data_IF_612844086028
#
_entry.id   IF_612844086028
#
_cell.length_a   1.000
_cell.length_b   1.000
_cell.length_c   1.000
_cell.angle_alpha   90.00
_cell.angle_beta   90.00
_cell.angle_gamma   90.00
#
_symmetry.space_group_name_H-M   'P 1'
#
loop_
_entity.id
_entity.type
_entity.pdbx_description
1 polymer ?
#
# COMPACT_ATOMS: atom_id res chain seq x y z
N UNK A 1 22.17 -40.51 -15.98
CA UNK A 1 21.39 -39.89 -14.91
C UNK A 1 21.03 -38.23 -15.31
N UNK A 2 21.79 -38.03 -16.22
CA UNK A 2 21.30 -37.11 -17.69
C UNK A 2 19.33 -36.51 -17.00
N UNK A 3 18.55 -37.54 -17.84
CA UNK A 3 17.17 -38.03 -17.71
C UNK A 3 16.62 -37.10 -16.68
N UNK A 4 17.40 -37.92 -15.16
CA UNK A 4 16.67 -37.34 -14.13
C UNK A 4 16.50 -36.05 -13.64
N UNK A 5 18.18 -35.59 -13.88
CA UNK A 5 18.18 -34.25 -13.89
C UNK A 5 18.02 -33.04 -14.42
N UNK A 6 17.16 -33.21 -15.86
CA UNK A 6 16.29 -32.64 -16.55
C UNK A 6 14.46 -32.65 -15.85
N UNK A 7 14.52 -33.74 -15.40
CA UNK A 7 12.65 -33.68 -14.75
C UNK A 7 12.97 -33.33 -13.24
N UNK A 8 13.96 -33.27 -12.84
CA UNK A 8 14.32 -32.09 -11.27
C UNK A 8 14.16 -30.94 -11.85
N UNK A 9 14.62 -30.18 -12.75
CA UNK A 9 14.93 -29.02 -13.24
C UNK A 9 13.30 -28.27 -13.41
N UNK A 10 12.48 -28.86 -13.64
CA UNK A 10 11.46 -28.74 -14.10
C UNK A 10 10.17 -28.93 -13.00
N UNK A 11 10.23 -29.28 -12.14
CA UNK A 11 9.74 -29.00 -10.82
C UNK A 11 9.68 -27.29 -9.85
N UNK A 12 10.89 -26.69 -10.07
CA UNK A 12 11.14 -25.65 -9.52
C UNK A 12 10.15 -24.39 -10.43
N UNK A 13 9.54 -25.04 -11.44
CA UNK A 13 8.90 -24.14 -11.92
C UNK A 13 7.18 -23.68 -11.78
N UNK A 14 7.19 -23.68 -10.33
CA UNK A 14 5.88 -23.65 -9.86
C UNK A 14 5.75 -22.60 -9.37
N UNK A 15 5.00 -21.70 -10.38
CA UNK A 15 4.29 -19.91 -10.84
C UNK A 15 4.23 -19.47 -9.15
N UNK A 16 3.83 -18.61 -9.23
CA UNK A 16 4.06 -17.76 -8.25
C UNK A 16 2.44 -17.60 -8.63
N UNK A 17 2.00 -17.92 -7.17
CA UNK A 17 -0.07 -17.55 -6.90
C UNK A 17 -0.01 -16.20 -6.69
N UNK A 18 -1.02 -15.99 -7.40
CA UNK A 18 -1.77 -14.53 -7.10
C UNK A 18 -2.22 -14.25 -6.10
N UNK A 19 -1.82 -13.66 -4.95
CA UNK A 19 -2.57 -13.22 -3.96
C UNK A 19 -3.98 -12.67 -4.25
N UNK A 20 -5.14 -13.09 -4.12
CA UNK A 20 -6.59 -12.13 -4.12
C UNK A 20 -6.80 -10.86 -3.88
N UNK A 21 -5.47 -9.95 -3.89
CA UNK A 21 -5.55 -8.88 -2.74
C UNK A 21 -5.56 -7.59 -4.45
N UNK A 22 -7.10 -6.77 -4.16
CA UNK A 22 -7.39 -5.37 -4.55
C UNK A 22 -6.57 -4.73 -4.54
N UNK A 23 -5.71 -4.21 -5.01
CA UNK A 23 -4.70 -2.90 -4.68
C UNK A 23 -5.61 -1.76 -6.13
N UNK A 24 -5.79 -0.71 -5.78
CA UNK A 24 -6.00 0.78 -6.23
C UNK A 24 -5.17 1.65 -5.79
N UNK A 25 -4.50 2.18 -6.98
CA UNK A 25 -3.62 3.00 -6.86
C UNK A 25 -4.14 4.24 -7.80
N UNK A 26 -4.08 5.89 -7.51
CA UNK A 26 -4.08 6.91 -8.30
C UNK A 26 -3.02 7.59 -8.32
N UNK A 27 -2.58 8.02 -10.19
CA UNK A 27 -1.18 8.29 -10.43
C UNK A 27 -1.45 9.96 -9.76
N UNK A 28 -0.33 10.14 -9.20
CA UNK A 28 -0.08 11.46 -8.73
C UNK A 28 0.53 12.76 -9.23
N UNK A 29 1.21 12.00 -10.67
CA UNK A 29 2.49 13.04 -11.64
C UNK A 29 3.48 13.44 -10.61
N UNK A 30 4.02 12.52 -9.90
CA UNK A 30 5.04 13.00 -8.96
C UNK A 30 4.42 14.28 -8.06
N UNK A 31 3.46 15.00 -7.68
CA UNK A 31 3.17 16.06 -7.09
C UNK A 31 1.59 16.20 -6.76
N UNK A 32 1.64 15.56 -5.39
CA UNK A 32 0.76 15.66 -4.78
C UNK A 32 0.33 16.76 -3.85
N UNK A 33 -0.68 17.55 -4.67
CA UNK A 33 -0.87 19.01 -3.66
C UNK A 33 -1.63 18.65 -2.31
N UNK A 34 -1.46 19.18 -1.82
CA UNK A 34 -2.09 19.46 0.10
C UNK A 34 -3.36 19.31 0.07
N UNK A 35 -4.31 20.00 -0.94
CA UNK A 35 -5.66 19.81 -0.73
C UNK A 35 -6.03 19.06 -1.69
N UNK A 36 -5.57 18.74 -2.60
CA UNK A 36 -6.04 17.50 -3.86
C UNK A 36 -6.57 16.22 -3.12
N UNK A 37 -7.63 16.02 -2.67
CA UNK A 37 -8.41 14.89 -2.67
C UNK A 37 -8.27 13.62 -3.54
N UNK A 38 -7.41 12.23 -2.98
CA UNK A 38 -7.48 10.95 -3.21
C UNK A 38 -9.36 10.13 -2.93
N UNK A 39 -10.10 9.49 -4.30
CA UNK A 39 -10.62 8.93 -3.75
C UNK A 39 -10.79 7.52 -4.11
N UNK A 40 -10.87 6.48 -3.37
CA UNK A 40 -10.96 5.27 -3.27
C UNK A 40 -11.99 4.71 -3.48
N UNK A 41 -12.62 3.57 -4.24
CA UNK A 41 -13.80 2.89 -4.27
C UNK A 41 -13.53 1.40 -3.52
N UNK A 42 -13.62 0.70 -2.74
CA UNK A 42 -13.28 -0.89 -2.06
C UNK A 42 -14.32 -1.22 -2.39
N UNK A 43 -14.40 -2.31 -3.01
CA UNK A 43 -15.48 -3.54 -3.27
C UNK A 43 -15.38 -4.61 -2.69
N UNK A 44 -16.31 -4.68 -1.39
CA UNK A 44 -15.62 -6.17 -0.64
C UNK A 44 -16.76 -7.26 -1.10
N UNK A 45 -16.61 -8.20 -1.58
CA UNK A 45 -17.76 -9.19 -2.01
C UNK A 45 -18.02 -10.06 -0.61
N UNK A 46 -17.02 -10.14 0.10
CA UNK A 46 -17.44 -11.33 0.95
C UNK A 46 -17.07 -10.43 2.81
N UNK A 47 -18.06 -9.56 2.86
CA UNK A 47 -18.08 -8.95 4.14
C UNK A 47 -17.90 -9.79 5.65
N UNK A 48 -18.28 -11.09 5.61
CA UNK A 48 -17.98 -11.65 7.04
C UNK A 48 -16.32 -12.18 7.36
N UNK A 49 -15.80 -11.99 6.35
CA UNK A 49 -14.31 -12.39 6.55
C UNK A 49 -13.37 -10.73 6.45
N UNK A 50 -12.98 -10.47 7.80
CA UNK A 50 -12.38 -8.94 8.00
C UNK A 50 -11.30 -8.70 6.99
N UNK A 51 -11.10 -7.88 6.54
CA UNK A 51 -9.89 -6.92 5.44
C UNK A 51 -9.08 -6.37 6.00
N UNK A 52 -8.00 -6.25 5.90
CA UNK A 52 -7.34 -5.51 6.00
C UNK A 52 -7.05 -3.77 5.21
N UNK A 53 -7.37 -2.68 5.50
CA UNK A 53 -7.53 -1.37 4.58
C UNK A 53 -6.01 -1.36 4.84
N UNK A 54 -4.87 -1.01 4.24
CA UNK A 54 -3.44 -0.81 3.64
C UNK A 54 -3.24 0.53 3.03
N UNK A 55 -2.52 1.84 3.34
CA UNK A 55 -2.40 2.47 2.62
C UNK A 55 -0.56 2.04 2.24
N UNK A 56 -0.49 2.17 0.89
CA UNK A 56 0.90 2.10 0.52
C UNK A 56 1.70 3.58 0.26
N UNK A 57 2.40 3.55 1.12
CA UNK A 57 3.25 5.38 0.74
C UNK A 57 4.50 4.94 0.06
N UNK A 58 4.83 6.17 -0.78
CA UNK A 58 5.93 5.78 -1.93
C UNK A 58 6.09 7.15 -1.95
N UNK A 59 7.85 7.13 -1.18
CA UNK A 59 8.38 8.56 -1.24
C UNK A 59 9.67 8.57 -1.58
N UNK A 60 10.05 9.83 -1.85
CA UNK A 60 11.19 9.95 -2.52
C UNK A 60 12.43 11.18 -1.91
N UNK A 61 13.73 11.62 -2.28
CA UNK A 61 14.14 12.82 -1.49
C UNK A 61 13.73 14.12 -2.19
N UNK A 62 12.79 13.95 -3.28
CA UNK A 62 11.72 15.54 -3.28
C UNK A 62 10.75 15.59 -2.19
N UNK A 63 10.34 14.77 -1.53
CA UNK A 63 9.16 14.48 -0.55
C UNK A 63 9.98 15.41 1.29
N UNK A 64 9.53 17.24 1.11
CA UNK A 64 10.70 17.68 1.94
C UNK A 64 10.16 17.25 3.60
N UNK A 65 9.19 16.37 4.13
CA UNK A 65 8.96 16.10 5.11
C UNK A 65 9.19 14.55 5.61
N UNK A 66 9.36 14.50 7.10
CA UNK A 66 9.94 12.88 7.87
C UNK A 66 8.49 12.42 8.11
N UNK A 67 7.59 13.14 7.44
CA UNK A 67 6.02 12.66 7.75
C UNK A 67 5.10 12.87 7.28
N UNK A 68 3.77 12.05 6.92
CA UNK A 68 2.73 12.60 6.49
C UNK A 68 1.10 12.21 6.95
N UNK A 69 0.34 13.26 6.70
CA UNK A 69 -0.90 13.15 7.59
C UNK A 69 -2.09 12.85 6.54
N UNK A 70 -3.20 11.77 6.53
CA UNK A 70 -4.08 11.59 5.77
C UNK A 70 -4.99 11.60 6.89
N UNK A 71 -6.00 12.76 5.98
CA UNK A 71 -7.45 12.97 6.77
C UNK A 71 -8.57 11.75 5.84
N UNK A 72 -9.12 10.47 6.46
CA UNK A 72 -9.46 9.72 6.23
C UNK A 72 -10.89 10.07 6.26
N UNK A 73 -11.81 10.23 5.03
CA UNK A 73 -12.92 10.02 5.10
C UNK A 73 -14.09 8.79 4.57
N UNK A 74 -13.78 7.59 5.70
CA UNK A 74 -14.49 6.73 5.21
C UNK A 74 -16.33 6.54 5.31
N UNK A 75 -16.71 5.90 4.31
CA UNK A 75 -18.15 6.12 3.79
C UNK A 75 -18.61 4.80 3.69
N UNK A 76 -19.73 4.17 4.28
CA UNK A 76 -20.09 2.81 3.78
C UNK A 76 -21.44 2.99 3.21
N UNK A 77 -21.80 2.62 2.44
CA UNK A 77 -23.15 3.23 1.08
C UNK A 77 -23.82 2.72 1.71
N UNK A 78 -24.06 1.66 2.91
CA UNK A 78 -25.18 1.08 3.56
C UNK A 78 -25.56 2.19 5.12
N UNK A 79 -24.85 2.78 5.13
CA UNK A 79 -24.79 3.42 6.44
C UNK A 79 -24.29 4.71 6.32
N UNK A 80 -25.41 5.65 6.53
CA UNK A 80 -25.49 7.14 6.62
C UNK A 80 -24.43 8.06 7.10
N UNK A 81 -23.50 6.92 8.31
CA UNK A 81 -22.43 7.55 8.86
C UNK A 81 -21.07 7.60 8.11
N UNK A 82 -20.54 8.91 8.04
CA UNK A 82 -19.44 8.68 7.56
C UNK A 82 -18.20 9.17 8.90
N UNK A 83 -16.96 8.09 9.26
CA UNK A 83 -16.07 8.26 9.83
C UNK A 83 -15.08 8.89 9.50
N UNK A 84 -14.48 9.76 9.82
CA UNK A 84 -13.40 10.68 9.67
C UNK A 84 -12.25 10.55 10.91
N UNK A 85 -11.09 10.25 10.56
CA UNK A 85 -9.77 9.66 11.21
C UNK A 85 -8.82 10.59 10.65
N UNK A 86 -7.57 11.04 11.41
CA UNK A 86 -6.40 11.43 11.15
C UNK A 86 -5.35 10.63 11.35
N UNK A 87 -4.68 10.11 10.65
CA UNK A 87 -3.44 9.83 10.78
C UNK A 87 -2.10 9.96 10.79
N UNK A 88 -1.56 9.90 11.34
CA UNK A 88 0.09 10.39 11.20
C UNK A 88 1.44 9.05 10.94
N UNK A 89 1.76 9.00 9.82
CA UNK A 89 3.15 8.29 9.54
C UNK A 89 4.19 9.17 9.39
N UNK A 90 5.10 8.12 10.25
CA UNK A 90 6.46 8.60 10.01
C UNK A 90 6.96 7.50 9.03
N UNK A 91 7.82 8.50 7.97
CA UNK A 91 8.46 8.40 6.80
C UNK A 91 9.87 8.20 6.78
N UNK A 92 10.45 9.12 7.78
CA UNK A 92 12.16 9.15 7.97
C UNK A 92 12.46 9.07 9.81
N UNK A 93 13.61 8.57 9.83
CA UNK A 93 13.92 8.35 11.34
C UNK A 93 14.75 9.86 11.35
N UNK A 94 14.88 10.61 13.04
CA UNK A 94 15.32 11.21 12.97
C UNK A 94 16.64 11.86 12.29
N UNK A 95 16.98 11.01 11.74
CA UNK A 95 18.86 11.74 11.08
C UNK A 95 18.79 11.68 9.81
N UNK A 96 17.34 11.70 9.34
CA UNK A 96 16.94 11.50 7.87
C UNK A 96 16.80 10.24 6.88
N UNK A 97 17.14 9.33 7.58
CA UNK A 97 16.91 8.24 6.82
C UNK A 97 16.01 7.72 6.75
N UNK A 98 15.19 7.63 5.11
CA UNK A 98 14.10 6.98 4.88
C UNK A 98 14.05 5.31 5.78
N UNK A 99 12.42 5.59 6.10
CA UNK A 99 11.82 4.33 6.55
C UNK A 99 10.59 3.39 5.07
N UNK A 100 10.90 2.04 5.44
CA UNK A 100 10.83 1.44 4.65
C UNK A 100 11.11 0.48 3.56
N UNK A 101 11.01 -0.18 2.51
CA UNK A 101 12.05 -0.85 1.47
C UNK A 101 12.13 -0.45 -0.13
N UNK A 102 13.01 -0.53 -0.72
CA UNK A 102 12.85 0.19 -2.00
C UNK A 102 14.76 0.24 -2.58
N UNK A 103 14.69 0.48 -3.88
CA UNK A 103 16.07 1.29 -4.73
C UNK A 103 16.38 2.41 -4.52
N UNK A 104 17.44 2.65 -4.33
CA UNK A 104 17.86 4.26 -4.30
C UNK A 104 17.62 4.89 -3.14
N UNK A 105 16.94 6.34 -3.52
CA UNK A 105 15.90 7.20 -2.97
C UNK A 105 14.64 7.31 -2.55
N UNK A 106 13.95 5.91 -3.61
CA UNK A 106 12.79 5.54 -3.48
C UNK A 106 12.24 4.48 -2.21
N UNK A 107 11.42 4.68 -1.16
CA UNK A 107 11.33 4.38 -0.70
C UNK A 107 9.61 3.70 -0.30
N UNK A 108 8.88 2.75 -0.27
CA UNK A 108 7.72 2.53 0.28
C UNK A 108 7.31 2.24 1.57
N UNK A 109 6.78 2.11 2.43
CA UNK A 109 5.95 1.76 3.36
C UNK A 109 4.52 1.27 3.32
N UNK A 110 4.31 0.10 3.83
CA UNK A 110 3.01 -0.29 3.88
C UNK A 110 2.25 0.16 5.28
N UNK A 111 1.29 0.63 5.24
CA UNK A 111 0.80 1.34 6.70
C UNK A 111 -0.76 0.82 6.78
N UNK A 112 -0.70 -0.20 7.66
CA UNK A 112 -1.97 -0.79 8.06
C UNK A 112 -3.18 0.32 8.58
N UNK A 113 -4.36 0.37 8.13
CA UNK A 113 -5.15 1.24 8.54
C UNK A 113 -6.36 0.30 9.96
N UNK A 114 -6.12 1.06 10.79
CA UNK A 114 -7.22 0.06 12.55
C UNK A 114 -8.51 0.62 11.69
N UNK A 115 -9.02 -0.03 10.83
CA UNK A 115 -10.92 -0.30 11.59
C UNK A 115 -11.27 -0.16 12.94
#
# INVERSE_FOLDING_TARGET
MHRVLGILMLIFLTGCGTSNEDVTMNPINNKWGKKAEQKFKLEISDPQTPKNIIFVVRNNNEYPYSNIRFIVNFKNPKSKIAQIDTLNYILAKPNGEWLGTGFGETKETLFQYRT
#
